data_IF_216581567585
#
_entry.id   IF_216581567585
#
_cell.length_a   1.000
_cell.length_b   1.000
_cell.length_c   1.000
_cell.angle_alpha   90.00
_cell.angle_beta   90.00
_cell.angle_gamma   90.00
#
_symmetry.space_group_name_H-M   'P 1'
#
loop_
_entity.id
_entity.type
_entity.pdbx_description
1 polymer ?
#
# COMPACT_ATOMS: atom_id res chain seq x y z
N UNK A 1 27.37 27.95 -17.57
CA UNK A 1 27.68 26.21 -17.67
C UNK A 1 28.34 25.59 -16.48
N UNK A 2 27.07 24.83 -16.15
CA UNK A 2 27.54 23.95 -14.82
C UNK A 2 28.94 23.52 -14.76
N UNK A 3 29.94 23.72 -13.58
CA UNK A 3 31.33 22.28 -14.08
C UNK A 3 31.10 21.12 -13.90
N UNK A 4 31.99 20.78 -14.57
CA UNK A 4 31.82 19.15 -14.70
C UNK A 4 32.21 18.82 -13.97
N UNK A 5 30.90 17.71 -12.67
CA UNK A 5 31.40 16.91 -11.59
C UNK A 5 31.61 15.63 -11.81
N UNK A 6 33.15 15.15 -11.86
CA UNK A 6 33.64 13.78 -12.48
C UNK A 6 33.39 12.72 -11.15
N UNK A 7 32.78 11.87 -11.08
CA UNK A 7 32.47 10.86 -10.12
C UNK A 7 33.53 9.87 -9.86
N UNK A 8 34.28 10.32 -8.49
CA UNK A 8 35.32 9.87 -8.29
C UNK A 8 35.44 8.58 -8.23
N UNK A 9 35.86 7.22 -8.13
CA UNK A 9 35.60 5.45 -7.19
C UNK A 9 35.55 5.53 -6.21
N UNK A 10 36.17 6.79 -4.95
CA UNK A 10 35.55 6.76 -3.89
C UNK A 10 34.09 7.29 -3.74
N UNK A 11 33.37 7.94 -4.21
CA UNK A 11 32.30 7.95 -4.88
C UNK A 11 31.10 7.32 -4.80
N UNK A 12 31.53 6.18 -5.93
CA UNK A 12 31.17 5.39 -6.60
C UNK A 12 30.54 4.42 -5.76
N UNK A 13 32.23 4.16 -4.73
CA UNK A 13 31.92 2.78 -3.11
C UNK A 13 30.79 3.05 -2.16
N UNK A 14 31.00 4.75 -1.65
CA UNK A 14 30.45 5.10 -1.03
C UNK A 14 28.88 5.13 -1.60
N UNK A 15 28.73 5.29 -2.55
CA UNK A 15 27.56 4.64 -2.92
C UNK A 15 26.57 3.61 -2.99
N UNK A 16 27.64 2.76 -3.37
CA UNK A 16 27.39 1.00 -3.53
C UNK A 16 26.85 0.65 -2.25
N UNK A 17 28.04 1.18 -1.30
CA UNK A 17 27.50 0.85 0.28
C UNK A 17 25.92 1.18 0.77
N UNK A 18 25.46 1.84 0.28
CA UNK A 18 24.32 2.78 0.99
C UNK A 18 23.15 2.53 0.18
N UNK A 19 23.56 1.40 -1.33
CA UNK A 19 22.67 1.20 -1.93
C UNK A 19 22.36 -0.29 -2.65
N UNK A 20 21.04 -0.60 -2.67
CA UNK A 20 21.03 -1.90 -3.61
C UNK A 20 20.91 -2.31 -4.85
N UNK A 21 21.04 -1.28 -5.64
CA UNK A 21 21.21 -0.99 -7.16
C UNK A 21 21.95 -0.08 -7.72
N UNK A 22 22.39 0.01 -9.17
CA UNK A 22 23.20 1.33 -9.80
C UNK A 22 22.16 2.49 -10.19
N UNK A 23 20.51 1.91 -10.59
CA UNK A 23 19.77 3.04 -9.96
C UNK A 23 19.72 3.75 -9.20
N UNK A 24 19.05 3.26 -7.91
CA UNK A 24 19.33 3.24 -6.78
C UNK A 24 20.85 4.63 -5.82
N UNK A 25 22.08 3.89 -6.35
CA UNK A 25 23.36 4.68 -7.02
C UNK A 25 23.38 5.90 -6.98
N UNK A 26 22.97 6.18 -8.34
CA UNK A 26 22.59 7.33 -9.12
C UNK A 26 21.95 8.57 -8.48
N UNK A 27 20.82 7.68 -8.28
CA UNK A 27 19.61 8.47 -7.28
C UNK A 27 20.90 9.49 -6.07
N UNK A 28 21.03 8.34 -5.41
CA UNK A 28 22.08 8.54 -4.14
C UNK A 28 22.91 10.25 -4.35
N UNK A 29 23.74 9.82 -5.49
CA UNK A 29 24.61 10.91 -6.15
C UNK A 29 24.03 11.92 -6.78
N UNK A 30 22.93 11.90 -7.17
CA UNK A 30 21.87 12.89 -7.56
C UNK A 30 22.32 13.10 -9.65
N UNK A 31 22.22 11.79 -9.94
CA UNK A 31 23.22 11.80 -11.04
C UNK A 31 22.02 10.87 -12.04
N UNK A 32 22.48 11.26 -13.56
CA UNK A 32 21.51 10.23 -14.24
C UNK A 32 22.67 8.91 -14.24
N UNK A 33 21.73 7.81 -14.25
CA UNK A 33 21.97 6.12 -14.45
C UNK A 33 23.38 6.34 -15.60
N UNK A 34 22.73 7.04 -16.97
CA UNK A 34 23.88 6.59 -18.14
C UNK A 34 25.18 7.33 -17.46
N UNK A 35 25.01 8.09 -16.70
CA UNK A 35 26.19 8.90 -16.77
C UNK A 35 27.11 7.89 -15.46
N UNK A 36 26.76 7.72 -14.82
CA UNK A 36 27.07 6.88 -13.67
C UNK A 36 27.77 5.96 -13.93
N UNK A 37 26.82 4.60 -14.95
CA UNK A 37 26.89 3.67 -15.28
C UNK A 37 28.21 3.44 -16.67
N UNK A 38 29.01 4.99 -16.75
CA UNK A 38 30.22 5.12 -17.33
C UNK A 38 31.65 4.94 -16.48
N UNK A 39 31.48 5.67 -15.21
CA UNK A 39 32.12 5.68 -14.57
C UNK A 39 32.40 3.88 -13.57
N UNK A 40 31.26 3.20 -13.46
CA UNK A 40 31.18 2.17 -12.64
C UNK A 40 31.52 1.44 -13.61
N UNK A 41 31.79 1.60 -14.57
CA UNK A 41 32.17 0.32 -16.02
C UNK A 41 33.77 0.51 -16.42
N UNK A 42 34.54 1.74 -15.91
CA UNK A 42 35.98 2.43 -15.79
C UNK A 42 36.56 1.60 -14.49
N UNK A 43 36.20 1.74 -13.26
CA UNK A 43 36.94 1.47 -12.19
C UNK A 43 36.50 -0.46 -12.04
N UNK A 44 37.67 -0.75 -11.58
CA UNK A 44 37.80 -2.42 -11.24
C UNK A 44 37.95 -2.35 -9.57
N UNK A 45 37.65 -3.08 -9.21
CA UNK A 45 38.16 -3.74 -7.94
C UNK A 45 39.03 -4.77 -7.60
N UNK A 46 40.17 -4.48 -7.28
CA UNK A 46 41.45 -5.25 -7.12
C UNK A 46 41.48 -6.69 -6.69
N UNK A 47 39.99 -6.43 -5.62
CA UNK A 47 40.05 -8.16 -4.83
C UNK A 47 39.47 -8.89 -5.74
N UNK A 48 38.59 -8.73 -6.35
CA UNK A 48 37.34 -9.26 -7.39
C UNK A 48 37.92 -9.26 -8.91
N UNK A 49 38.24 -8.32 -9.76
CA UNK A 49 39.00 -8.12 -10.51
C UNK A 49 37.85 -7.77 -11.91
N UNK A 50 36.51 -7.95 -11.04
CA UNK A 50 34.85 -6.95 -11.74
C UNK A 50 35.09 -5.81 -11.65
N UNK A 51 34.37 -4.89 -12.52
CA UNK A 51 33.97 -3.71 -12.84
C UNK A 51 32.69 -3.33 -11.89
N UNK A 52 32.72 -2.28 -10.96
CA UNK A 52 31.86 -1.77 -9.86
C UNK A 52 30.25 -2.09 -10.72
N UNK A 53 30.50 -2.32 -11.76
CA UNK A 53 29.09 -1.64 -12.29
C UNK A 53 27.97 -3.52 -12.32
N UNK A 54 29.14 -4.18 -12.46
CA UNK A 54 28.91 -5.79 -12.58
C UNK A 54 28.48 -6.63 -10.80
N UNK A 55 29.41 -6.13 -9.90
CA UNK A 55 28.71 -6.23 -8.46
C UNK A 55 27.34 -5.52 -8.22
N UNK A 56 27.46 -4.35 -8.65
CA UNK A 56 26.29 -3.29 -8.03
C UNK A 56 24.85 -3.36 -9.06
N UNK A 57 25.15 -4.69 -10.18
CA UNK A 57 23.99 -5.00 -10.61
C UNK A 57 23.31 -5.85 -10.46
N UNK A 58 21.84 -4.88 -9.95
CA UNK A 58 20.61 -5.86 -9.69
C UNK A 58 19.41 -5.46 -10.82
N UNK A 59 19.22 -6.51 -11.73
CA UNK A 59 18.30 -6.45 -12.66
C UNK A 59 17.19 -6.84 -12.67
N UNK A 60 16.79 -8.08 -11.35
CA UNK A 60 15.88 -8.78 -11.05
C UNK A 60 15.21 -8.03 -9.66
N UNK A 61 15.78 -6.92 -9.22
CA UNK A 61 15.34 -5.90 -8.37
C UNK A 61 15.11 -6.84 -7.03
N UNK A 62 16.25 -8.15 -6.62
CA UNK A 62 15.78 -8.66 -5.43
C UNK A 62 16.57 -7.78 -4.08
N UNK A 63 15.41 -8.13 -3.11
CA UNK A 63 15.99 -7.43 -1.95
C UNK A 63 15.22 -6.01 -2.00
N UNK A 64 14.87 -5.27 -3.00
CA UNK A 64 14.07 -4.51 -3.11
C UNK A 64 12.81 -4.40 -2.86
N UNK A 65 11.71 -3.37 -1.90
CA UNK A 65 10.47 -3.70 -2.07
C UNK A 65 9.54 -3.36 -2.93
N UNK A 66 8.79 -3.46 -3.91
CA UNK A 66 8.16 -3.23 -5.08
C UNK A 66 6.67 -2.72 -4.75
N UNK A 67 6.66 -2.07 -3.52
CA UNK A 67 4.91 -1.30 -3.13
C UNK A 67 4.61 -0.43 -3.75
N UNK A 68 4.75 0.00 -4.93
CA UNK A 68 4.79 1.13 -5.62
C UNK A 68 5.39 1.53 -7.07
N UNK A 69 4.33 0.36 -8.29
CA UNK A 69 4.52 0.82 -9.39
C UNK A 69 3.37 -0.03 -10.18
N UNK A 70 1.76 -0.53 -10.05
CA UNK A 70 0.82 -0.54 -10.11
C UNK A 70 0.29 0.63 -11.40
N UNK A 71 0.23 0.93 -12.40
CA UNK A 71 -0.50 1.63 -13.06
C UNK A 71 -1.86 0.98 -13.03
N UNK A 72 -2.52 1.19 -11.97
CA UNK A 72 -4.32 0.69 -11.70
C UNK A 72 -4.72 0.90 -12.99
N UNK A 73 -4.69 -0.33 -13.85
CA UNK A 73 -6.03 -0.51 -14.98
C UNK A 73 -7.08 0.55 -14.56
N UNK A 74 -7.24 1.26 -15.25
CA UNK A 74 -8.20 2.31 -15.69
C UNK A 74 -9.30 1.80 -15.92
N UNK A 75 -10.10 0.96 -15.08
CA UNK A 75 -11.72 -0.02 -15.87
C UNK A 75 -12.36 1.32 -16.54
N UNK A 76 -13.07 0.81 -17.50
CA UNK A 76 -14.01 2.05 -18.22
C UNK A 76 -15.32 1.24 -18.16
N UNK A 77 -15.99 1.84 -16.92
CA UNK A 77 -17.37 1.59 -16.49
C UNK A 77 -18.58 1.33 -17.51
N UNK A 78 -18.77 1.72 -18.69
CA UNK A 78 -19.20 1.50 -19.55
C UNK A 78 -19.22 -0.09 -19.62
N UNK A 79 -17.68 -0.79 -20.76
CA UNK A 79 -17.69 -1.97 -20.56
C UNK A 79 -18.50 -3.11 -19.77
N UNK A 80 -18.68 -2.17 -17.99
CA UNK A 80 -19.42 -3.34 -17.18
C UNK A 80 -20.53 -3.33 -17.00
N UNK A 81 -21.12 -2.21 -17.86
CA UNK A 81 -22.71 -2.05 -17.77
C UNK A 81 -22.71 -2.75 -18.71
N UNK A 82 -22.37 -2.72 -20.05
CA UNK A 82 -22.51 -3.40 -20.72
C UNK A 82 -22.72 -5.23 -20.99
N UNK A 83 -22.25 -5.49 -19.83
CA UNK A 83 -21.74 -7.00 -19.26
C UNK A 83 -20.51 -7.80 -20.13
N UNK A 84 -19.10 -6.79 -20.82
CA UNK A 84 -18.57 -7.45 -21.94
C UNK A 84 -17.00 -7.37 -21.20
N UNK A 85 -17.42 -7.37 -20.17
CA UNK A 85 -15.92 -7.11 -18.93
C UNK A 85 -16.17 -7.87 -17.77
N UNK A 86 -15.88 -8.92 -17.11
CA UNK A 86 -16.40 -9.49 -16.53
C UNK A 86 -15.59 -8.65 -14.86
N UNK A 87 -16.53 -8.93 -14.00
CA UNK A 87 -16.42 -8.02 -12.28
C UNK A 87 -15.53 -8.24 -11.86
N UNK A 88 -15.63 -9.95 -11.97
CA UNK A 88 -14.54 -10.53 -10.87
C UNK A 88 -13.19 -10.26 -10.60
N UNK A 89 -12.79 -8.99 -11.24
CA UNK A 89 -11.24 -8.54 -11.20
C UNK A 89 -10.90 -7.67 -10.54
N UNK A 90 -12.43 -6.70 -9.63
CA UNK A 90 -12.72 -5.83 -9.37
C UNK A 90 -13.13 -6.17 -7.98
N UNK A 91 -12.35 -5.10 -7.04
CA UNK A 91 -13.52 -4.77 -5.71
C UNK A 91 -14.76 -4.07 -5.81
N UNK A 92 -15.67 -4.78 -5.28
CA UNK A 92 -17.09 -3.83 -5.17
C UNK A 92 -17.21 -2.84 -4.44
N UNK A 93 -15.94 -2.31 -3.52
CA UNK A 93 -16.07 -0.81 -3.27
C UNK A 93 -15.65 -0.02 -4.52
N UNK A 94 -14.31 -0.13 -5.26
CA UNK A 94 -14.26 0.06 -6.44
C UNK A 94 -15.12 0.79 -7.55
N UNK A 95 -15.99 -0.09 -7.71
CA UNK A 95 -16.76 -0.20 -8.68
C UNK A 95 -17.97 0.50 -8.23
N UNK A 96 -18.45 0.74 -7.09
CA UNK A 96 -19.60 1.48 -6.43
C UNK A 96 -19.09 2.85 -6.55
N UNK A 97 -17.74 3.16 -5.79
CA UNK A 97 -17.18 4.33 -5.95
C UNK A 97 -17.11 5.33 -7.20
N UNK A 98 -16.48 4.49 -8.21
CA UNK A 98 -16.85 4.77 -9.97
C UNK A 98 -18.48 5.14 -10.29
N UNK A 99 -18.88 4.01 -10.10
CA UNK A 99 -20.64 4.21 -10.26
C UNK A 99 -21.34 5.63 -9.68
N UNK A 100 -20.71 6.19 -8.66
CA UNK A 100 -21.57 7.11 -8.41
C UNK A 100 -20.54 8.75 -8.28
N UNK A 101 -19.39 8.22 -8.53
CA UNK A 101 -18.58 9.47 -8.70
C UNK A 101 -18.50 9.89 -10.84
N UNK A 102 -18.98 8.92 -11.33
CA UNK A 102 -19.29 9.31 -12.98
C UNK A 102 -20.50 9.33 -13.47
N UNK A 103 -21.18 9.33 -12.00
CA UNK A 103 -22.89 9.85 -12.15
C UNK A 103 -23.64 8.84 -12.70
N UNK A 104 -23.70 7.53 -12.91
CA UNK A 104 -24.60 6.43 -13.51
C UNK A 104 -25.78 6.74 -12.64
N UNK A 105 -25.47 6.67 -11.25
CA UNK A 105 -25.95 6.40 -10.14
C UNK A 105 -25.89 7.08 -8.92
N UNK A 106 -27.16 8.16 -8.92
CA UNK A 106 -27.18 8.89 -7.56
C UNK A 106 -27.05 8.17 -6.12
N UNK A 107 -26.05 9.35 -5.61
CA UNK A 107 -25.84 8.94 -4.09
C UNK A 107 -26.72 8.82 -3.17
N UNK A 108 -28.06 8.00 -3.35
CA UNK A 108 -29.12 7.90 -2.11
C UNK A 108 -29.44 6.74 -2.24
N UNK A 109 -30.37 6.55 -1.47
CA UNK A 109 -31.43 5.02 -1.37
C UNK A 109 -32.81 5.10 -1.77
N UNK A 110 -32.29 3.85 -2.77
CA UNK A 110 -33.73 3.66 -3.56
C UNK A 110 -34.52 3.54 -2.97
N UNK A 111 -35.14 3.61 -1.66
CA UNK A 111 -36.83 3.19 -1.05
C UNK A 111 -36.81 4.42 -0.38
N UNK A 112 -35.36 4.99 0.47
CA UNK A 112 -36.01 5.97 1.28
C UNK A 112 -35.31 7.62 0.87
N UNK A 113 -34.52 7.31 0.04
CA UNK A 113 -34.02 9.06 -0.24
C UNK A 113 -32.67 9.30 0.52
N UNK A 114 -32.47 8.15 1.30
CA UNK A 114 -31.53 8.44 2.11
C UNK A 114 -29.99 9.31 1.68
N UNK A 115 -29.42 10.20 2.33
CA UNK A 115 -28.51 10.87 1.26
C UNK A 115 -27.67 11.68 2.25
N UNK A 116 -27.92 11.67 4.06
CA UNK A 116 -26.98 12.15 4.68
C UNK A 116 -25.32 11.69 4.45
N UNK A 117 -24.42 12.55 5.21
CA UNK A 117 -23.12 11.93 5.48
C UNK A 117 -23.08 12.00 6.65
N UNK A 118 -22.09 11.37 7.39
CA UNK A 118 -21.51 10.92 8.11
C UNK A 118 -20.17 12.39 8.52
N UNK A 119 -20.37 13.01 9.71
CA UNK A 119 -19.75 14.28 9.44
C UNK A 119 -17.91 13.74 10.04
N UNK A 120 -17.60 12.69 10.65
CA UNK A 120 -16.37 12.41 10.56
C UNK A 120 -15.55 11.90 8.92
N UNK A 121 -16.33 11.27 8.61
CA UNK A 121 -15.73 10.65 7.06
C UNK A 121 -16.31 11.24 6.03
N UNK A 122 -16.85 11.97 5.59
CA UNK A 122 -18.23 12.59 4.71
C UNK A 122 -18.87 11.11 3.89
N UNK A 123 -18.81 10.34 4.42
CA UNK A 123 -19.56 8.87 3.85
C UNK A 123 -20.85 8.51 3.76
N UNK A 124 -21.50 7.96 2.78
CA UNK A 124 -23.02 8.22 3.33
C UNK A 124 -22.77 6.24 3.25
N UNK A 125 -23.80 6.01 4.00
CA UNK A 125 -23.87 4.55 4.34
C UNK A 125 -25.31 3.94 3.79
N UNK A 126 -24.49 3.85 2.39
CA UNK A 126 -25.28 2.94 1.30
C UNK A 126 -24.62 1.75 0.87
N UNK A 127 -24.89 0.54 0.50
CA UNK A 127 -24.58 -1.18 0.81
C UNK A 127 -25.30 -1.20 -0.95
N UNK A 128 -24.64 -1.87 -1.39
CA UNK A 128 -25.31 -1.91 -3.04
C UNK A 128 -25.65 -3.60 -3.08
N UNK A 129 -26.53 -3.67 -3.77
CA UNK A 129 -27.45 -4.98 -3.71
C UNK A 129 -27.69 -4.99 -5.23
N UNK A 130 -28.16 -6.30 -5.50
CA UNK A 130 -28.39 -6.63 -6.92
C UNK A 130 -30.33 -7.23 -6.91
N UNK A 131 -30.76 -6.81 -7.71
CA UNK A 131 -32.48 -7.43 -7.63
C UNK A 131 -32.04 -9.15 -8.12
N UNK A 132 -31.94 -9.30 -9.16
CA UNK A 132 -31.44 -10.84 -9.28
C UNK A 132 -30.70 -11.78 -8.54
N UNK A 133 -29.71 -11.24 -7.99
CA UNK A 133 -29.25 -11.54 -6.55
C UNK A 133 -27.72 -12.14 -7.39
N UNK A 134 -27.62 -12.34 -8.36
CA UNK A 134 -26.57 -12.47 -9.30
C UNK A 134 -25.70 -10.89 -9.07
N UNK A 135 -24.38 -11.15 -8.54
CA UNK A 135 -23.49 -10.42 -8.08
C UNK A 135 -22.22 -10.15 -9.23
N UNK A 136 -22.77 -10.62 -10.30
CA UNK A 136 -21.85 -10.25 -11.64
C UNK A 136 -22.75 -9.62 -12.82
N UNK A 137 -23.82 -9.42 -12.31
CA UNK A 137 -24.75 -8.71 -13.50
C UNK A 137 -24.75 -6.86 -12.95
N UNK A 138 -23.98 -6.36 -13.77
CA UNK A 138 -24.22 -4.71 -13.32
C UNK A 138 -24.65 -4.29 -14.30
N UNK A 139 -25.84 -4.57 -15.17
CA UNK A 139 -27.06 -3.79 -15.67
C UNK A 139 -27.43 -2.83 -14.92
N UNK A 140 -27.53 -1.57 -15.16
CA UNK A 140 -28.05 -0.52 -14.24
C UNK A 140 -29.22 -0.48 -13.62
N UNK A 141 -30.52 -1.04 -14.46
CA UNK A 141 -31.97 -1.82 -14.29
C UNK A 141 -31.71 -2.78 -12.58
N UNK A 142 -30.54 -3.60 -12.64
CA UNK A 142 -30.57 -4.13 -11.97
C UNK A 142 -29.91 -3.91 -10.48
N UNK A 143 -28.88 -2.60 -10.17
CA UNK A 143 -28.02 -2.61 -9.28
C UNK A 143 -29.22 -1.27 -8.71
N UNK A 144 -29.03 -1.47 -6.96
CA UNK A 144 -30.37 -0.71 -6.28
C UNK A 144 -28.79 -0.34 -5.23
N UNK A 145 -29.18 0.80 -4.58
CA UNK A 145 -28.68 1.08 -3.57
C UNK A 145 -29.56 1.56 -2.47
N UNK A 146 -29.30 0.36 -1.34
CA UNK A 146 -30.04 0.67 0.15
C UNK A 146 -29.20 1.36 1.35
N UNK A 147 -29.50 2.25 2.36
CA UNK A 147 -29.15 2.10 3.53
C UNK A 147 -29.07 0.94 4.07
N UNK A 148 -28.35 0.80 5.45
CA UNK A 148 -28.54 -0.05 6.20
C UNK A 148 -29.81 -0.67 7.08
N UNK A 149 -30.66 0.77 7.07
CA UNK A 149 -31.97 0.26 7.58
C UNK A 149 -32.52 -0.07 6.69
N UNK A 150 -32.80 0.32 5.25
CA UNK A 150 -33.47 -0.31 4.52
C UNK A 150 -32.98 -1.73 3.81
N UNK A 151 -31.62 -2.11 3.72
CA UNK A 151 -31.25 -3.11 3.88
C UNK A 151 -31.61 -4.34 4.48
N UNK A 152 -31.51 -4.18 6.40
CA UNK A 152 -32.23 -4.57 6.92
C UNK A 152 -33.42 -5.22 6.47
N UNK A 153 -34.43 -4.33 6.29
CA UNK A 153 -35.67 -4.54 5.97
C UNK A 153 -36.38 -5.08 5.33
N UNK A 154 -35.56 -5.46 3.49
CA UNK A 154 -35.90 -5.80 2.98
C UNK A 154 -35.29 -7.15 2.12
N UNK A 155 -34.18 -6.91 2.37
CA UNK A 155 -32.74 -7.87 2.14
C UNK A 155 -32.24 -8.89 3.61
N UNK A 156 -31.97 -8.55 4.41
CA UNK A 156 -31.40 -9.46 5.52
C UNK A 156 -30.58 -8.77 6.50
N UNK A 157 -29.89 -9.16 7.42
CA UNK A 157 -28.95 -8.68 8.38
C UNK A 157 -27.55 -8.33 7.43
N UNK A 158 -27.15 -6.68 8.59
CA UNK A 158 -25.56 -6.50 7.93
C UNK A 158 -25.18 -7.11 8.21
N UNK A 159 -24.84 -7.60 9.81
CA UNK A 159 -23.86 -8.00 10.72
C UNK A 159 -23.79 -9.34 10.84
N UNK A 160 -22.78 -10.15 11.29
CA UNK A 160 -22.68 -11.01 11.53
C UNK A 160 -23.18 -11.27 12.96
N UNK A 161 -23.99 -12.37 13.51
CA UNK A 161 -23.78 -12.34 15.25
C UNK A 161 -23.21 -12.53 15.84
N UNK A 162 -22.08 -12.75 15.88
CA UNK A 162 -20.69 -11.88 16.52
C UNK A 162 -20.01 -10.47 16.34
N UNK A 163 -20.28 -9.83 15.67
CA UNK A 163 -20.01 -8.56 15.31
C UNK A 163 -20.88 -7.87 16.20
N UNK A 164 -22.39 -8.43 16.22
CA UNK A 164 -23.26 -7.80 17.27
C UNK A 164 -22.52 -7.73 18.28
N UNK A 165 -23.11 -9.00 19.26
CA UNK A 165 -22.39 -9.27 20.20
C UNK A 165 -21.04 -7.85 20.52
N UNK A 166 -20.23 -8.11 19.53
CA UNK A 166 -19.11 -7.27 19.82
C UNK A 166 -19.07 -5.53 20.19
N UNK A 167 -20.66 -4.99 19.70
CA UNK A 167 -21.10 -3.83 19.43
C UNK A 167 -21.98 -3.76 21.04
N UNK A 168 -23.05 -4.99 21.21
CA UNK A 168 -23.76 -4.51 22.30
C UNK A 168 -23.00 -5.21 23.44
N UNK A 169 -22.01 -6.20 23.61
CA UNK A 169 -21.90 -6.24 25.19
C UNK A 169 -20.24 -5.61 25.63
N UNK A 170 -20.36 -5.26 26.80
CA UNK A 170 -19.15 -4.36 27.36
C UNK A 170 -17.61 -5.31 27.65
N UNK A 171 -18.27 -6.45 26.98
CA UNK A 171 -16.60 -7.45 27.38
C UNK A 171 -15.74 -7.52 25.80
N UNK A 172 -14.85 -7.08 26.36
CA UNK A 172 -13.35 -6.58 25.42
C UNK A 172 -13.18 -8.41 24.74
N UNK A 173 -13.55 -8.61 23.49
CA UNK A 173 -13.00 -10.33 23.24
C UNK A 173 -11.68 -9.79 22.89
N UNK A 174 -10.89 -10.45 23.64
CA UNK A 174 -9.66 -10.29 23.18
C UNK A 174 -9.55 -11.37 22.02
N UNK A 175 -9.15 -10.55 21.12
CA UNK A 175 -8.71 -10.91 19.73
C UNK A 175 -7.91 -12.26 19.68
N UNK A 176 -8.56 -13.37 19.81
CA UNK A 176 -7.76 -14.62 19.63
C UNK A 176 -7.21 -14.78 17.86
N UNK A 177 -6.61 -13.87 17.78
CA UNK A 177 -6.00 -13.69 16.02
C UNK A 177 -4.44 -13.12 16.92
N UNK A 178 -3.07 -13.55 16.57
CA UNK A 178 -1.90 -12.67 16.56
C UNK A 178 -1.97 -11.82 15.37
N UNK A 179 -2.58 -10.48 15.11
CA UNK A 179 -2.93 -9.26 14.51
C UNK A 179 -1.41 -8.39 15.39
N UNK A 180 -0.65 -8.68 15.51
CA UNK A 180 1.07 -8.41 15.94
C UNK A 180 1.40 -8.99 14.51
N UNK A 181 0.98 -7.84 13.63
CA UNK A 181 1.81 -7.92 12.54
C UNK A 181 3.36 -7.55 12.94
N UNK A 182 4.19 -8.32 12.69
CA UNK A 182 6.12 -7.90 13.33
C UNK A 182 6.05 -7.42 12.14
N UNK A 183 5.84 -5.95 12.32
CA UNK A 183 6.81 -5.22 10.87
C UNK A 183 8.06 -5.71 10.84
N UNK A 184 8.49 -6.45 10.19
CA UNK A 184 9.62 -6.91 9.83
C UNK A 184 10.27 -6.20 9.35
N UNK A 185 11.15 -5.45 9.59
CA UNK A 185 12.47 -4.69 9.00
C UNK A 185 12.87 -5.00 8.29
N UNK A 186 13.25 -5.29 6.71
CA UNK A 186 14.02 -5.11 5.80
C UNK A 186 15.43 -5.23 6.69
N UNK A 187 16.04 -6.71 6.18
CA UNK A 187 17.49 -6.55 6.99
C UNK A 187 18.62 -5.80 6.18
N UNK A 188 18.17 -4.54 5.86
CA UNK A 188 18.96 -3.85 5.24
C UNK A 188 18.61 -2.58 6.60
N UNK A 189 17.17 -2.12 6.73
CA UNK A 189 16.88 -1.49 7.59
C UNK A 189 17.77 -1.44 9.43
N UNK A 190 17.71 -3.11 9.53
CA UNK A 190 18.25 -3.30 10.26
C UNK A 190 19.77 -3.19 10.83
N UNK A 191 20.82 -3.50 9.11
CA UNK A 191 21.68 -3.21 9.55
C UNK A 191 22.16 -1.78 9.90
N UNK A 192 21.43 -1.10 9.01
CA UNK A 192 21.48 0.42 9.24
C UNK A 192 20.98 0.73 10.62
N UNK A 193 20.28 0.46 11.40
CA UNK A 193 19.90 0.71 13.14
C UNK A 193 21.00 0.51 13.67
N UNK A 194 21.67 -0.77 13.39
CA UNK A 194 22.55 -1.57 14.03
C UNK A 194 24.14 -0.23 14.03
N UNK A 195 24.53 -0.03 12.62
CA UNK A 195 25.36 0.91 12.49
C UNK A 195 24.96 2.45 13.29
N UNK A 196 23.75 2.92 13.27
CA UNK A 196 23.40 4.33 14.06
C UNK A 196 23.51 3.80 15.47
N UNK A 197 23.65 2.93 16.19
CA UNK A 197 23.46 2.64 17.38
C UNK A 197 22.05 2.75 18.13
N UNK A 198 21.34 2.54 17.31
CA UNK A 198 19.73 2.43 17.35
C UNK A 198 19.14 0.93 17.81
N UNK A 199 19.68 0.26 17.85
CA UNK A 199 19.31 -1.33 18.05
C UNK A 199 18.54 -1.55 19.62
N UNK A 200 17.74 -1.95 19.72
CA UNK A 200 17.40 -2.12 21.13
C UNK A 200 18.07 -3.24 21.94
N UNK A 201 18.91 -3.83 21.62
CA UNK A 201 19.95 -4.78 22.18
C UNK A 201 21.12 -4.24 22.47
N UNK A 202 21.22 -2.88 22.12
CA UNK A 202 22.36 -1.49 22.86
C UNK A 202 21.38 -1.98 24.78
N UNK A 203 21.53 -2.45 25.64
CA UNK A 203 21.48 -1.76 26.85
C UNK A 203 22.85 -1.14 27.02
N UNK A 204 22.07 0.33 26.93
CA UNK A 204 22.66 1.27 27.40
C UNK A 204 22.65 1.31 29.01
N UNK A 205 23.95 0.64 29.89
CA UNK A 205 23.82 1.10 31.35
C UNK A 205 24.10 2.16 31.99
N UNK A 206 24.27 3.25 31.33
CA UNK A 206 24.47 4.56 31.49
C UNK A 206 23.13 5.39 31.81
N UNK A 207 21.91 4.83 30.79
CA UNK A 207 20.97 6.06 30.52
C UNK A 207 19.92 6.06 31.95
N UNK A 208 19.57 7.31 32.37
CA UNK A 208 19.57 7.85 34.12
C UNK A 208 18.18 7.62 33.81
N UNK A 209 17.32 7.94 32.76
CA UNK A 209 15.71 7.11 32.50
C UNK A 209 15.29 5.89 32.68
N UNK A 210 16.18 5.27 32.64
CA UNK A 210 15.56 3.62 32.67
C UNK A 210 14.89 2.92 33.89
N UNK A 211 14.98 4.11 34.91
CA UNK A 211 14.66 3.73 36.21
C UNK A 211 13.25 4.50 36.92
N UNK A 212 12.27 4.90 35.86
CA UNK A 212 11.33 4.83 36.16
C UNK A 212 9.92 4.31 35.68
N UNK A 213 10.19 2.97 36.34
CA UNK A 213 8.82 2.22 35.72
C UNK A 213 7.56 2.80 36.12
N UNK A 214 6.68 3.46 35.59
CA UNK A 214 5.55 3.97 35.64
C UNK A 214 4.65 2.37 36.71
N UNK A 215 4.07 2.72 37.45
CA UNK A 215 3.73 1.75 38.21
C UNK A 215 1.98 2.05 37.67
#
# INVERSE_FOLDING_TARGET
MPAPKPISKEMCLAAMDKTKSTKAAARYLGCSYQHLRKYMAMYKDEKTGKTLLELQNNQAGKGIPKHLSGKSKIFKMEDLLNGTLDPSSFSQEKIKYKLISEGYIEEECCSCGFNERRVVDYKVPLILHFKDKNKKNYQLDNILLYCYNCYFLYVGEVFSKKELKHIEDHTILTETTPSKSEMELDPYHLKRLKELGLDDNIKDDNDPYTLVSYK
#
